data_IF_378548096243
#
_entry.id   IF_378548096243
#
_cell.length_a   1.000
_cell.length_b   1.000
_cell.length_c   1.000
_cell.angle_alpha   90.00
_cell.angle_beta   90.00
_cell.angle_gamma   90.00
#
_symmetry.space_group_name_H-M   'P 1'
#
loop_
_entity.id
_entity.type
_entity.pdbx_description
1 polymer ?
#
# COMPACT_ATOMS: atom_id res chain seq x y z
N UNK A 1 0.93 -19.27 -11.66
CA UNK A 1 0.42 -18.93 -10.34
C UNK A 1 0.51 -17.48 -10.01
N UNK A 2 -0.13 -17.14 -9.40
CA UNK A 2 -0.47 -15.14 -9.28
C UNK A 2 -0.89 -15.33 -8.14
N UNK A 3 0.07 -14.12 -7.14
CA UNK A 3 -0.58 -14.05 -5.51
C UNK A 3 -0.51 -12.64 -5.68
N UNK A 4 -2.04 -12.62 -4.63
CA UNK A 4 -2.18 -11.02 -4.58
C UNK A 4 -2.06 -11.11 -2.26
N UNK A 5 -1.39 -10.15 -1.92
CA UNK A 5 -1.42 -10.36 -0.41
C UNK A 5 -2.30 -8.86 -0.53
N UNK A 6 -3.54 -9.08 0.66
CA UNK A 6 -4.66 -8.32 0.57
C UNK A 6 -4.11 -8.25 2.47
N UNK A 7 -4.36 -6.65 2.36
CA UNK A 7 -4.16 -6.07 3.73
C UNK A 7 -4.86 -4.76 3.99
N UNK A 8 -5.44 -4.49 4.70
CA UNK A 8 -6.47 -3.30 4.96
C UNK A 8 -5.53 -1.98 4.63
N UNK A 9 -5.99 -0.80 4.18
CA UNK A 9 -5.10 0.35 3.57
C UNK A 9 -4.51 1.03 5.40
N UNK A 10 -5.11 1.43 6.43
CA UNK A 10 -4.52 1.64 7.69
C UNK A 10 -3.60 1.11 8.21
N UNK A 11 -3.33 -0.34 8.04
CA UNK A 11 -2.06 -1.10 8.53
C UNK A 11 -1.04 -0.97 7.14
N UNK A 12 -1.19 -1.22 6.14
CA UNK A 12 -0.66 -0.49 4.94
C UNK A 12 0.65 0.67 5.26
N UNK A 13 -0.71 1.73 5.28
CA UNK A 13 -0.12 3.06 5.71
C UNK A 13 0.58 2.76 6.59
N UNK A 14 0.90 2.56 7.97
CA UNK A 14 1.18 2.42 9.26
C UNK A 14 2.93 1.87 8.58
N UNK A 15 2.63 0.83 8.62
CA UNK A 15 3.88 0.36 8.07
C UNK A 15 4.89 0.75 6.97
N UNK A 16 4.20 1.88 5.99
CA UNK A 16 4.79 2.52 5.29
C UNK A 16 5.86 3.59 5.85
N UNK A 17 4.80 4.45 6.76
CA UNK A 17 5.16 5.66 7.80
C UNK A 17 6.51 5.35 8.30
N UNK A 18 6.47 3.73 8.95
CA UNK A 18 7.72 3.38 9.72
C UNK A 18 8.72 3.43 8.73
N UNK A 19 8.55 2.35 7.70
CA UNK A 19 9.72 2.06 7.05
C UNK A 19 9.99 3.86 5.65
N UNK A 20 9.29 4.61 5.75
CA UNK A 20 9.54 5.51 4.94
C UNK A 20 10.17 6.64 6.09
N UNK A 21 9.92 7.06 7.20
CA UNK A 21 10.51 7.59 8.36
C UNK A 21 12.12 7.20 8.62
N UNK A 22 11.96 5.24 8.92
CA UNK A 22 13.68 4.81 9.78
C UNK A 22 14.24 4.80 8.38
N UNK A 23 14.01 3.97 7.55
CA UNK A 23 15.09 3.89 6.14
C UNK A 23 15.18 4.70 5.38
N UNK A 24 14.41 5.36 4.90
CA UNK A 24 14.59 6.60 3.92
C UNK A 24 14.15 8.03 4.33
N UNK A 25 14.42 8.17 5.36
CA UNK A 25 15.01 9.47 6.31
C UNK A 25 13.74 10.72 5.63
N UNK A 26 12.48 10.33 5.33
CA UNK A 26 11.51 11.10 5.07
C UNK A 26 10.87 11.81 6.03
N UNK A 27 9.97 12.82 5.86
CA UNK A 27 9.34 13.55 6.77
C UNK A 27 7.83 12.85 7.02
N UNK A 28 6.85 12.87 7.91
CA UNK A 28 5.64 12.20 7.87
C UNK A 28 4.83 13.15 7.24
N UNK A 29 4.77 14.26 7.22
CA UNK A 29 3.82 15.26 6.18
C UNK A 29 3.81 14.82 4.71
N UNK A 30 5.10 15.19 4.65
CA UNK A 30 5.46 14.24 2.71
C UNK A 30 5.30 13.05 2.82
N UNK A 31 5.01 12.05 3.83
CA UNK A 31 5.28 10.55 2.95
C UNK A 31 2.76 10.08 3.33
N UNK A 32 2.48 11.21 3.97
CA UNK A 32 1.09 11.46 3.90
C UNK A 32 0.77 12.14 2.57
N UNK A 33 1.29 13.26 2.66
CA UNK A 33 0.76 13.81 1.56
C UNK A 33 0.85 13.10 0.13
N UNK A 34 2.59 12.60 0.18
CA UNK A 34 2.35 11.45 -1.20
C UNK A 34 1.57 10.57 -0.77
N UNK A 35 0.76 9.59 -0.11
CA UNK A 35 0.14 8.74 0.31
C UNK A 35 -1.11 9.17 -0.24
N UNK A 36 -2.00 10.18 0.17
CA UNK A 36 -2.98 10.45 -0.51
C UNK A 36 -3.14 10.99 -1.72
N UNK A 37 -2.21 12.08 -2.52
CA UNK A 37 -2.00 12.57 -3.69
C UNK A 37 -1.71 11.72 -4.73
N UNK A 38 -1.22 10.09 -4.35
CA UNK A 38 -0.57 9.36 -5.14
C UNK A 38 -0.65 8.27 -5.29
N UNK A 39 -0.61 7.29 -4.03
CA UNK A 39 -0.49 5.90 -3.68
C UNK A 39 -1.79 5.49 -3.52
N UNK A 40 -2.46 5.92 -2.57
CA UNK A 40 -3.83 5.63 -2.57
C UNK A 40 -5.05 5.82 -3.92
N UNK A 41 -4.89 6.65 -4.55
CA UNK A 41 -5.61 6.97 -6.03
C UNK A 41 -5.14 5.88 -7.10
N UNK A 42 -3.95 6.27 -7.15
CA UNK A 42 -3.33 5.03 -8.26
C UNK A 42 -3.66 3.20 -6.97
N UNK A 43 -3.31 3.06 -5.94
CA UNK A 43 -3.84 1.60 -5.43
C UNK A 43 -5.21 1.26 -5.73
N UNK A 44 -6.06 2.17 -5.65
CA UNK A 44 -7.80 2.10 -5.64
C UNK A 44 -8.06 2.09 -7.60
N UNK A 45 -7.37 2.83 -7.97
CA UNK A 45 -7.90 2.72 -9.77
C UNK A 45 -6.91 1.65 -10.40
N UNK A 46 -5.56 1.06 -10.45
CA UNK A 46 -4.82 0.20 -11.28
C UNK A 46 -4.51 -1.30 -10.12
N UNK A 47 -4.46 -0.81 -8.89
CA UNK A 47 -3.61 -2.70 -7.92
C UNK A 47 -5.06 -2.73 -7.34
N UNK A 48 -5.93 -2.55 -6.98
CA UNK A 48 -7.05 -3.14 -6.48
C UNK A 48 -7.86 -4.05 -7.23
N UNK A 49 -8.43 -3.73 -8.70
CA UNK A 49 -8.83 -4.19 -9.45
C UNK A 49 -8.20 -5.48 -10.15
N UNK A 50 -6.78 -5.56 -9.89
CA UNK A 50 -5.65 -6.92 -10.31
C UNK A 50 -5.92 -8.09 -9.55
N UNK A 51 -6.92 -7.63 -8.19
CA UNK A 51 -7.20 -8.74 -7.28
C UNK A 51 -8.04 -10.12 -8.19
N UNK A 52 -8.60 -9.63 -9.22
CA UNK A 52 -9.42 -10.20 -9.56
C UNK A 52 -9.17 -11.24 -10.47
N UNK A 53 -7.80 -11.31 -10.67
CA UNK A 53 -6.90 -12.37 -11.80
C UNK A 53 -6.19 -13.07 -10.82
N UNK A 54 -5.68 -12.95 -9.59
CA UNK A 54 -4.92 -13.51 -8.75
C UNK A 54 -5.58 -15.03 -8.75
N UNK A 55 -4.95 -16.15 -8.85
CA UNK A 55 -4.71 -17.88 -8.01
C UNK A 55 -5.07 -17.64 -6.91
N UNK A 56 -4.18 -16.67 -6.02
CA UNK A 56 -4.56 -16.81 -4.81
C UNK A 56 -4.43 -15.56 -4.30
N UNK A 57 -5.22 -15.39 -2.91
CA UNK A 57 -5.70 -14.02 -2.04
C UNK A 57 -4.95 -14.63 -0.27
N UNK A 58 -3.89 -13.96 -0.64
CA UNK A 58 -3.13 -14.24 0.84
C UNK A 58 -3.69 -12.65 1.95
N UNK A 59 -4.72 -13.06 2.75
CA UNK A 59 -5.29 -12.18 3.94
C UNK A 59 -3.93 -11.52 4.69
N UNK A 60 -3.89 -10.28 5.71
CA UNK A 60 -3.11 -9.84 6.33
C UNK A 60 -1.51 -10.48 6.30
N UNK A 61 -0.75 -10.06 5.14
CA UNK A 61 0.07 -9.97 4.72
C UNK A 61 0.88 -8.61 5.40
#
# INVERSE_FOLDING_TARGET
MKIFVDTDADIRLARRLERDIAERGRDIEGVIQQYTRYVKPSYDHYIAPTMTFADIIVPRG
#
